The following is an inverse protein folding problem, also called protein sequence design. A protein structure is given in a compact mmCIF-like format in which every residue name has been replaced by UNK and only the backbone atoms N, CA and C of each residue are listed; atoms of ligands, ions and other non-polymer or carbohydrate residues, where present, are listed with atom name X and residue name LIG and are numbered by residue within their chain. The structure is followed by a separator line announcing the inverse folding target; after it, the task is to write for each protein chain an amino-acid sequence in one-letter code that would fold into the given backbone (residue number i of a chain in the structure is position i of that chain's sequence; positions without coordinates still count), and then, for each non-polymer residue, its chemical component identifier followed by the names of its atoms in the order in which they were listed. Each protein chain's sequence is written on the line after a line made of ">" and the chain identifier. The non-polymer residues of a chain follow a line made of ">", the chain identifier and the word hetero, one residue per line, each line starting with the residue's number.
data_IF_566973765253
#
_entry.id   IF_566973765253
#
_cell.length_a   1.000
_cell.length_b   1.000
_cell.length_c   1.000
_cell.angle_alpha   90.00
_cell.angle_beta   90.00
_cell.angle_gamma   90.00
#
_symmetry.space_group_name_H-M   'P 1'
#
loop_
_entity.id
_entity.type
_entity.pdbx_description
1 polymer ?
#
# COMPACT_ATOMS: atom_id res chain seq x y z
N UNK A 1 27.92 20.84 0.36
CA UNK A 1 26.11 20.60 -0.22
C UNK A 1 25.76 19.42 0.88
N UNK A 2 24.83 19.15 1.03
CA UNK A 2 23.94 18.15 1.57
C UNK A 2 23.34 17.26 0.38
N UNK A 3 23.34 16.22 0.48
CA UNK A 3 23.10 15.14 -0.74
C UNK A 3 21.73 14.19 -0.50
N UNK A 4 20.75 14.00 -1.25
CA UNK A 4 19.93 13.14 -0.90
C UNK A 4 20.05 12.00 -2.41
N UNK A 5 19.80 10.67 -1.63
CA UNK A 5 19.77 9.66 -3.20
C UNK A 5 18.02 9.54 -3.26
N UNK A 6 17.78 9.44 -4.58
CA UNK A 6 16.27 8.90 -4.70
C UNK A 6 16.49 7.40 -5.21
N UNK A 7 15.64 6.43 -4.69
CA UNK A 7 16.30 5.35 -5.06
C UNK A 7 15.10 5.24 -6.16
N UNK A 8 15.15 4.41 -6.96
CA UNK A 8 14.42 3.97 -8.34
C UNK A 8 14.16 2.09 -8.81
N UNK A 9 12.94 2.14 -9.36
CA UNK A 9 13.16 0.96 -9.44
C UNK A 9 13.62 0.32 -11.07
N UNK A 10 13.56 1.51 -11.59
CA UNK A 10 14.30 1.48 -13.78
C UNK A 10 15.01 3.15 -13.90
N UNK A 11 15.87 2.62 -14.37
CA UNK A 11 16.76 4.11 -14.80
C UNK A 11 15.64 4.72 -16.17
N UNK A 12 15.06 4.15 -16.48
CA UNK A 12 14.23 4.87 -17.59
C UNK A 12 12.53 4.80 -17.20
N UNK A 13 12.31 5.91 -16.77
CA UNK A 13 11.63 6.49 -15.99
C UNK A 13 10.61 7.20 -16.85
N UNK A 14 9.73 6.61 -17.60
CA UNK A 14 8.39 7.51 -18.57
C UNK A 14 7.59 8.67 -18.01
N UNK A 15 7.01 9.65 -18.45
CA UNK A 15 5.17 10.18 -18.49
C UNK A 15 5.17 10.87 -17.40
N UNK A 16 4.87 10.33 -16.23
CA UNK A 16 4.20 11.33 -15.07
C UNK A 16 5.78 11.15 -13.72
N UNK A 17 6.21 9.99 -14.01
CA UNK A 17 7.18 9.69 -12.57
C UNK A 17 8.54 10.26 -13.68
N UNK A 18 8.94 10.59 -14.38
CA UNK A 18 9.86 11.46 -15.32
C UNK A 18 9.84 12.88 -14.87
N UNK A 19 8.27 13.53 -15.10
CA UNK A 19 8.22 14.94 -14.46
C UNK A 19 8.10 15.12 -13.24
N UNK A 20 8.01 14.31 -12.32
CA UNK A 20 7.26 14.20 -10.76
C UNK A 20 8.99 14.36 -10.28
N UNK A 21 10.25 13.46 -10.95
CA UNK A 21 11.99 13.43 -10.59
C UNK A 21 12.41 14.47 -10.34
N UNK A 22 12.23 15.12 -12.10
CA UNK A 22 12.80 16.14 -12.44
C UNK A 22 12.34 17.73 -11.74
N UNK A 23 11.20 17.52 -11.00
CA UNK A 23 10.44 18.40 -10.19
C UNK A 23 10.97 18.76 -9.11
N UNK A 24 11.12 17.15 -8.69
CA UNK A 24 11.77 16.58 -6.92
C UNK A 24 13.37 17.74 -6.69
N UNK A 25 13.89 16.71 -7.88
CA UNK A 25 15.18 16.51 -8.00
C UNK A 25 15.46 18.90 -7.94
N UNK A 26 14.52 19.39 -8.53
CA UNK A 26 14.59 20.92 -8.56
C UNK A 26 14.68 21.69 -7.40
N UNK A 27 12.94 21.26 -6.47
CA UNK A 27 13.02 21.64 -5.42
C UNK A 27 13.87 21.28 -4.44
N UNK A 28 14.52 20.13 -4.25
CA UNK A 28 15.89 19.91 -3.86
C UNK A 28 17.01 20.92 -3.98
N UNK A 29 17.47 21.20 -5.36
CA UNK A 29 18.62 22.12 -5.60
C UNK A 29 18.16 23.96 -5.45
N UNK A 30 16.83 23.87 -5.29
CA UNK A 30 16.84 25.27 -4.87
C UNK A 30 16.53 25.43 -3.43
N UNK A 31 16.76 25.05 -2.23
CA UNK A 31 17.09 24.32 -1.09
C UNK A 31 18.25 24.26 -0.53
N UNK A 32 19.11 24.08 -1.57
CA UNK A 32 20.33 23.63 -1.54
C UNK A 32 21.10 22.42 -1.11
N UNK A 33 20.54 21.58 -1.44
CA UNK A 33 20.32 19.98 -1.31
C UNK A 33 20.39 19.44 -2.96
N UNK A 34 21.72 18.10 -3.11
CA UNK A 34 21.72 17.82 -4.22
C UNK A 34 21.08 16.66 -4.42
N UNK A 35 20.24 16.30 -5.42
CA UNK A 35 19.22 15.26 -5.48
C UNK A 35 20.26 14.11 -6.65
N UNK A 36 20.54 13.32 -6.21
CA UNK A 36 20.70 12.09 -7.04
C UNK A 36 20.13 11.03 -6.99
N UNK A 37 19.45 10.60 -8.24
CA UNK A 37 18.89 9.42 -8.71
C UNK A 37 19.47 7.66 -8.96
N UNK A 38 19.21 7.05 -8.11
CA UNK A 38 20.09 5.65 -8.32
C UNK A 38 18.99 4.41 -8.44
N UNK A 39 19.44 3.38 -9.18
CA UNK A 39 18.57 2.64 -9.17
C UNK A 39 19.02 1.31 -8.65
N UNK A 40 18.36 0.23 -8.14
CA UNK A 40 18.79 -0.17 -7.93
C UNK A 40 18.28 -1.78 -8.12
N UNK A 41 19.79 -2.29 -7.86
CA UNK A 41 19.72 -4.05 -8.14
C UNK A 41 20.91 -4.60 -7.28
N UNK A 42 20.14 -5.70 -6.93
CA UNK A 42 20.27 -6.70 -6.10
C UNK A 42 22.51 -7.09 -6.11
N UNK A 43 22.57 -6.85 -7.33
CA UNK A 43 24.29 -7.16 -7.70
C UNK A 43 24.87 -6.16 -7.44
N UNK A 44 24.34 -5.04 -6.88
CA UNK A 44 25.25 -3.63 -7.46
C UNK A 44 25.08 -3.16 -5.97
N UNK A 45 24.21 -3.86 -4.58
CA UNK A 45 24.09 -3.56 -3.38
C UNK A 45 24.86 -3.17 -2.81
N UNK A 46 26.72 -3.64 -2.39
CA UNK A 46 27.36 -3.44 -2.55
C UNK A 46 28.23 -2.54 -2.58
N UNK A 47 28.22 -2.01 -3.85
CA UNK A 47 28.72 -0.84 -4.46
C UNK A 47 28.08 0.27 -3.99
N UNK A 48 26.36 0.42 -4.21
CA UNK A 48 25.37 1.18 -3.68
C UNK A 48 25.67 1.78 -2.22
N UNK A 49 26.11 0.84 -1.42
CA UNK A 49 26.03 1.14 0.03
C UNK A 49 27.03 2.38 0.37
N UNK A 50 28.55 1.45 -0.83
CA UNK A 50 29.83 2.07 -0.25
C UNK A 50 29.89 4.28 -0.80
N UNK A 51 29.31 3.65 -1.74
CA UNK A 51 29.06 5.08 -2.96
C UNK A 51 28.56 6.21 -2.16
N UNK A 52 27.35 5.62 -1.44
CA UNK A 52 25.73 6.57 -0.75
C UNK A 52 26.78 6.63 0.87
N UNK A 53 27.19 5.97 1.37
CA UNK A 53 27.42 5.86 2.71
C UNK A 53 29.02 6.91 2.81
N UNK A 54 29.37 7.13 1.39
CA UNK A 54 30.64 8.23 1.68
C UNK A 54 29.92 9.63 1.61
N UNK A 55 29.15 10.03 0.57
CA UNK A 55 28.31 10.97 -0.15
C UNK A 55 27.33 11.23 0.48
N UNK A 56 26.22 10.40 1.07
CA UNK A 56 24.89 11.48 0.88
C UNK A 56 24.47 11.24 2.45
N UNK A 57 23.52 12.42 2.78
CA UNK A 57 23.25 12.68 4.53
C UNK A 57 21.26 12.27 4.54
N UNK A 58 20.99 11.74 3.25
CA UNK A 58 19.62 10.84 3.26
C UNK A 58 19.32 10.06 2.63
N UNK A 59 17.64 9.58 2.31
CA UNK A 59 17.56 8.99 0.72
C UNK A 59 16.53 8.95 1.10
N UNK A 60 15.60 9.07 -0.28
CA UNK A 60 14.29 8.89 -0.28
C UNK A 60 13.69 7.61 -1.23
N UNK A 61 12.85 6.71 -1.18
CA UNK A 61 12.33 5.44 -1.48
C UNK A 61 11.56 5.68 -2.75
N UNK A 62 11.51 5.45 -3.71
CA UNK A 62 10.22 5.50 -4.63
C UNK A 62 10.08 4.02 -5.34
N UNK A 63 10.48 3.37 -4.97
CA UNK A 63 10.48 1.83 -5.31
C UNK A 63 9.11 1.48 -4.45
N UNK A 64 8.25 0.45 -5.24
CA UNK A 64 6.84 -0.03 -4.70
C UNK A 64 7.59 -1.63 -4.23
N UNK A 65 7.39 -1.81 -3.16
CA UNK A 65 8.13 -3.24 -2.34
C UNK A 65 7.17 -4.67 -3.27
N UNK A 66 5.85 -3.96 -3.34
CA UNK A 66 5.12 -5.23 -3.86
C UNK A 66 5.41 -5.97 -5.30
N UNK A 67 6.24 -4.31 -5.83
CA UNK A 67 6.67 -4.92 -7.15
C UNK A 67 8.17 -5.56 -7.08
N UNK A 68 8.96 -6.03 -6.58
CA UNK A 68 10.15 -6.74 -6.24
C UNK A 68 9.82 -7.99 -5.55
N UNK A 69 10.80 -9.10 -6.13
CA UNK A 69 10.49 -10.35 -5.86
C UNK A 69 11.13 -10.54 -4.34
N UNK A 70 11.02 -11.55 -3.47
CA UNK A 70 11.09 -11.79 -2.37
C UNK A 70 12.48 -11.19 -2.04
N UNK A 71 13.45 -12.04 -2.25
CA UNK A 71 15.10 -11.66 -2.10
C UNK A 71 15.13 -10.60 -2.80
N UNK A 72 14.63 -9.33 -3.28
CA UNK A 72 15.65 -8.47 -3.65
C UNK A 72 14.95 -7.30 -2.69
N UNK A 73 13.33 -7.97 -2.76
CA UNK A 73 12.73 -6.96 -1.37
C UNK A 73 13.68 -6.94 -0.37
N UNK A 74 14.43 -8.08 0.08
CA UNK A 74 15.04 -8.10 1.71
C UNK A 74 16.12 -7.86 1.44
N UNK A 75 17.23 -8.28 0.13
CA UNK A 75 17.95 -7.02 -0.44
C UNK A 75 18.20 -5.26 -0.11
N UNK A 76 17.00 -4.78 -0.53
CA UNK A 76 16.87 -3.78 -0.76
C UNK A 76 16.63 -2.86 0.87
N UNK A 77 15.63 -3.52 1.66
CA UNK A 77 15.35 -3.39 2.85
C UNK A 77 16.66 -3.36 3.96
N UNK A 78 18.02 -4.66 3.51
CA UNK A 78 18.88 -4.48 3.98
C UNK A 78 20.07 -3.26 3.36
N UNK A 79 20.04 -3.16 2.46
CA UNK A 79 20.51 -1.96 2.06
C UNK A 79 20.18 -0.49 2.73
N UNK A 80 18.82 -0.22 3.04
CA UNK A 80 18.01 0.97 3.60
C UNK A 80 18.52 0.98 4.71
N UNK A 81 18.50 -0.02 5.92
CA UNK A 81 18.98 -0.68 7.37
C UNK A 81 20.45 -0.15 7.44
N UNK A 82 21.20 -0.50 6.70
CA UNK A 82 22.29 -0.47 6.20
C UNK A 82 22.94 1.02 6.28
N UNK A 83 22.15 1.53 5.59
CA UNK A 83 22.50 3.43 5.32
C UNK A 83 22.16 3.72 6.44
N UNK A 84 21.43 3.78 7.18
CA UNK A 84 20.52 4.27 8.28
C UNK A 84 21.61 4.11 9.60
N UNK A 85 22.63 2.83 9.76
CA UNK A 85 22.93 2.82 10.86
C UNK A 85 24.70 3.36 10.52
N UNK A 86 25.01 3.91 9.31
CA UNK A 86 26.29 4.84 9.10
C UNK A 86 25.47 5.92 9.14
N UNK A 87 24.40 6.63 9.57
CA UNK A 87 23.35 8.39 9.52
C UNK A 87 23.58 8.81 8.15
N UNK A 88 22.70 7.89 7.01
CA UNK A 88 22.08 7.67 6.13
C UNK A 88 20.58 7.90 6.13
N UNK A 89 20.20 8.92 6.51
CA UNK A 89 18.60 8.50 7.19
C UNK A 89 17.47 8.60 6.01
N UNK A 90 16.79 7.49 6.03
CA UNK A 90 15.63 7.60 5.31
C UNK A 90 14.95 9.10 5.56
N UNK A 91 13.60 9.53 4.52
CA UNK A 91 12.80 9.93 4.69
C UNK A 91 11.56 9.37 4.97
N UNK A 92 11.41 7.98 5.16
CA UNK A 92 10.77 6.87 5.63
C UNK A 92 11.33 6.32 6.05
N UNK A 93 11.49 5.32 7.10
CA UNK A 93 12.22 4.33 7.46
C UNK A 93 12.33 3.34 7.05
N UNK A 94 12.94 2.59 7.12
CA UNK A 94 12.48 1.01 6.09
C UNK A 94 11.51 -0.04 6.74
N UNK A 95 11.68 -0.07 7.96
CA UNK A 95 9.97 -0.76 8.47
C UNK A 95 9.31 -0.08 8.63
N UNK A 96 9.04 1.23 8.13
CA UNK A 96 7.33 2.30 7.82
C UNK A 96 7.34 1.71 6.50
N UNK A 97 8.13 1.61 5.39
CA UNK A 97 7.53 1.48 3.86
C UNK A 97 7.64 -0.32 3.77
N UNK A 98 7.97 -0.89 4.72
CA UNK A 98 7.81 -2.27 4.73
C UNK A 98 6.06 -2.38 5.21
N UNK A 99 5.56 -2.10 6.35
CA UNK A 99 4.40 -2.04 7.37
C UNK A 99 3.21 -1.14 6.21
N UNK A 100 3.85 -0.21 5.80
CA UNK A 100 2.63 0.46 4.17
C UNK A 100 2.47 -0.06 3.24
N UNK A 101 3.36 -1.32 2.86
CA UNK A 101 3.66 -1.78 1.86
C UNK A 101 2.77 -3.38 2.00
N UNK A 102 2.50 -3.63 3.05
CA UNK A 102 1.83 -5.02 3.45
C UNK A 102 0.25 -4.38 3.82
N UNK A 103 -1.06 -5.42 3.17
CA UNK A 103 -2.01 -5.13 3.45
C UNK A 103 -2.45 -5.63 4.66
N UNK A 104 -2.01 -6.55 4.96
CA UNK A 104 -2.07 -7.05 6.56
C UNK A 104 -1.93 -6.17 8.15
N UNK A 105 -0.94 -4.82 7.06
CA UNK A 105 -1.25 -3.86 8.42
C UNK A 105 -2.60 -3.28 8.59
N UNK A 106 -3.19 -3.11 7.97
CA UNK A 106 -4.97 -2.44 7.91
C UNK A 106 -4.62 -3.19 9.26
N UNK A 107 -4.86 -4.58 9.60
CA UNK A 107 -5.86 -5.25 10.85
C UNK A 107 -5.79 -4.38 12.04
N UNK A 108 -4.29 -3.94 12.09
CA UNK A 108 -3.93 -3.11 13.29
C UNK A 108 -4.90 -1.97 13.47
N UNK A 109 -5.44 -1.74 12.52
CA UNK A 109 -6.35 -0.57 12.03
C UNK A 109 -7.49 -0.46 12.30
N UNK A 110 -8.15 -1.84 12.51
CA UNK A 110 -9.73 -2.41 13.27
C UNK A 110 -10.30 -1.54 13.77
N UNK A 111 -9.75 -1.56 15.21
CA UNK A 111 -10.55 -0.74 16.65
C UNK A 111 -10.54 0.86 16.37
N UNK A 112 -9.87 1.45 15.33
CA UNK A 112 -9.70 2.73 14.52
C UNK A 112 -11.34 3.02 14.01
N UNK A 113 -11.88 2.37 13.00
CA UNK A 113 -12.93 1.98 12.79
C UNK A 113 -12.80 2.43 11.30
N UNK A 114 -11.64 2.51 10.96
CA UNK A 114 -11.69 2.50 9.70
C UNK A 114 -11.54 1.48 8.45
N UNK A 115 -11.12 0.38 8.93
CA UNK A 115 -11.34 -0.80 8.59
C UNK A 115 -12.28 -1.87 9.09
N UNK A 116 -12.87 -2.70 8.46
CA UNK A 116 -14.48 -3.52 8.98
C UNK A 116 -13.95 -4.06 9.64
N UNK A 117 -14.92 -4.52 10.91
CA UNK A 117 -14.69 -5.30 11.75
C UNK A 117 -14.15 -6.43 11.49
N UNK A 118 -15.23 -6.90 10.59
CA UNK A 118 -15.36 -8.73 10.31
C UNK A 118 -13.98 -8.87 9.40
N UNK A 119 -12.55 -8.24 9.69
CA UNK A 119 -11.93 -8.84 8.89
C UNK A 119 -10.73 -9.89 9.41
N UNK A 120 -9.92 -9.73 8.64
CA UNK A 120 -8.98 -11.33 9.30
C UNK A 120 -8.09 -11.57 8.60
N UNK A 121 -6.94 -12.02 9.82
CA UNK A 121 -5.40 -12.33 8.94
C UNK A 121 -5.07 -13.59 9.67
N UNK A 122 -4.62 -14.18 8.26
CA UNK A 122 -3.60 -15.49 8.63
C UNK A 122 -2.55 -15.55 7.55
N UNK A 123 -1.74 -15.65 9.22
CA UNK A 123 0.11 -16.46 8.29
C UNK A 123 0.15 -17.88 9.10
N UNK A 124 -0.94 -18.53 9.13
CA UNK A 124 -0.62 -19.78 8.89
C UNK A 124 -1.77 -20.81 8.26
N UNK A 125 -1.29 -21.59 7.38
CA UNK A 125 -1.87 -22.25 6.12
C UNK A 125 -3.59 -22.87 7.43
N UNK A 126 -3.50 -24.16 8.44
CA UNK A 126 -3.68 -24.75 9.02
C UNK A 126 -4.88 -23.65 9.51
N UNK A 127 -4.96 -22.72 10.00
CA UNK A 127 -5.85 -21.58 10.68
C UNK A 127 -6.18 -21.07 9.85
N UNK A 128 -6.43 -20.78 8.38
CA UNK A 128 -6.79 -20.11 7.01
C UNK A 128 -7.92 -21.21 7.13
N UNK A 129 -7.50 -22.38 6.57
CA UNK A 129 -8.42 -23.64 5.99
C UNK A 129 -9.60 -24.15 7.49
N UNK A 130 -9.06 -23.64 8.86
CA UNK A 130 -9.99 -23.43 10.21
C UNK A 130 -11.15 -22.55 9.87
N UNK A 131 -10.37 -21.40 10.11
CA UNK A 131 -11.50 -20.10 10.24
C UNK A 131 -11.65 -19.52 9.20
N UNK A 132 -11.23 -19.62 7.84
CA UNK A 132 -12.17 -18.66 6.44
C UNK A 132 -13.48 -19.44 6.63
N UNK A 133 -14.05 -20.57 6.63
CA UNK A 133 -14.91 -21.16 6.49
C UNK A 133 -16.47 -20.36 7.29
N UNK A 134 -15.68 -20.26 8.29
CA UNK A 134 -16.75 -19.28 9.43
C UNK A 134 -17.00 -17.77 8.84
N UNK A 135 -15.90 -17.17 8.06
CA UNK A 135 -16.07 -15.91 8.22
C UNK A 135 -16.87 -15.74 6.36
N UNK A 136 -17.30 -17.02 5.83
CA UNK A 136 -17.48 -17.01 4.32
C UNK A 136 -19.29 -16.65 4.68
N UNK A 137 -19.50 -17.45 6.03
CA UNK A 137 -21.38 -17.64 6.35
C UNK A 137 -21.93 -16.16 6.20
N UNK A 138 -20.93 -15.33 7.04
CA UNK A 138 -21.52 -14.42 7.47
C UNK A 138 -21.71 -12.78 6.12
N UNK A 139 -20.88 -13.36 5.44
CA UNK A 139 -21.14 -12.50 4.16
C UNK A 139 -19.98 -13.10 3.08
N UNK A 140 -20.34 -12.30 1.56
CA UNK A 140 -19.18 -12.85 0.67
C UNK A 140 -17.82 -11.82 1.48
N UNK A 141 -16.96 -12.45 0.44
CA UNK A 141 -15.49 -12.16 1.04
C UNK A 141 -14.61 -11.93 0.07
N UNK A 142 -13.45 -11.16 0.06
CA UNK A 142 -12.49 -10.57 -0.43
C UNK A 142 -11.25 -10.89 0.15
N UNK A 143 -10.47 -11.66 -0.58
CA UNK A 143 -9.21 -12.68 0.19
C UNK A 143 -8.22 -11.78 -0.92
N UNK A 144 -6.74 -11.48 -0.16
CA UNK A 144 -5.59 -10.45 -0.87
C UNK A 144 -4.61 -11.22 0.28
N UNK A 145 -3.27 -11.66 -0.74
CA UNK A 145 -2.23 -11.44 -0.03
C UNK A 145 -1.22 -10.12 0.47
N UNK A 146 -0.72 -10.72 1.55
CA UNK A 146 -0.04 -9.43 1.90
C UNK A 146 0.77 -8.34 1.26
N UNK A 147 1.22 -8.84 0.21
CA UNK A 147 2.50 -8.41 -0.98
C UNK A 147 1.76 -8.82 -2.10
N UNK A 148 2.28 -7.99 -2.71
CA UNK A 148 2.09 -8.14 -4.55
C UNK A 148 0.50 -8.20 -5.07
N UNK A 149 0.94 -8.30 -6.45
CA UNK A 149 -0.74 -7.90 -7.16
C UNK A 149 -1.55 -9.02 -7.46
N UNK A 150 -1.05 -10.10 -7.00
CA UNK A 150 -1.87 -11.36 -7.64
C UNK A 150 -2.89 -11.96 -6.32
N UNK A 151 -3.62 -13.19 -6.69
CA UNK A 151 -4.05 -13.77 -5.67
C UNK A 151 -5.62 -12.76 -5.16
N UNK A 152 -5.99 -11.73 -6.09
CA UNK A 152 -6.84 -11.24 -4.96
C UNK A 152 -8.78 -11.55 -5.48
N UNK A 153 -8.67 -12.12 -4.73
CA UNK A 153 -10.16 -13.51 -5.49
C UNK A 153 -11.92 -12.80 -4.37
N UNK A 154 -12.60 -12.78 -4.98
CA UNK A 154 -14.15 -12.79 -4.25
C UNK A 154 -13.97 -14.21 -4.26
N UNK A 155 -14.86 -14.34 -3.27
CA UNK A 155 -15.13 -15.64 -2.90
C UNK A 155 -16.86 -15.84 -2.00
N UNK A 156 -17.74 -16.04 -2.44
CA UNK A 156 -18.70 -16.25 -2.44
C UNK A 156 -19.37 -17.92 -2.16
N UNK A 157 -20.69 -18.57 -1.27
CA UNK A 157 -21.45 -19.04 -1.56
C UNK A 157 -22.34 -19.13 -2.63
N UNK A 158 -22.84 -20.24 -2.91
CA UNK A 158 -23.60 -20.33 -4.47
C UNK A 158 -25.21 -19.93 -3.96
N UNK A 159 -25.60 -20.96 -2.09
CA UNK A 159 -26.67 -20.71 -1.59
C UNK A 159 -26.64 -19.81 -0.18
N UNK A 160 -27.75 -19.70 0.12
CA UNK A 160 -27.38 -18.87 1.66
C UNK A 160 -27.18 -20.44 2.82
N UNK A 161 -26.06 -19.61 3.56
CA UNK A 161 -26.20 -20.94 4.42
C UNK A 161 -27.25 -20.95 5.66
N UNK A 162 -27.78 -19.62 5.69
CA UNK A 162 -29.10 -19.31 6.68
C UNK A 162 -28.59 -19.23 8.15
N UNK A 163 -28.82 -20.25 9.07
CA UNK A 163 -28.18 -20.60 10.35
C UNK A 163 -27.04 -21.44 10.56
N UNK A 164 -26.47 -21.68 9.87
CA UNK A 164 -25.12 -22.50 9.68
C UNK A 164 -23.68 -21.85 10.09
N UNK A 165 -23.37 -22.35 11.31
CA UNK A 165 -22.00 -21.39 12.16
C UNK A 165 -21.02 -21.74 10.54
N UNK A 166 -20.81 -22.47 10.16
CA UNK A 166 -19.70 -22.58 9.07
C UNK A 166 -20.01 -23.37 7.65
N UNK A 167 -19.44 -22.90 6.46
CA UNK A 167 -19.65 -23.44 5.26
C UNK A 167 -18.57 -24.80 5.13
N UNK A 168 -18.89 -25.82 5.07
CA UNK A 168 -18.51 -27.44 4.85
C UNK A 168 -17.80 -27.01 3.63
N UNK A 169 -16.64 -27.97 4.02
CA UNK A 169 -15.13 -28.00 2.46
C UNK A 169 -16.23 -28.83 1.42
N UNK A 170 -16.95 -29.38 1.43
CA UNK A 170 -17.37 -29.92 0.18
C UNK A 170 -18.46 -29.38 -0.10
N UNK A 171 -18.95 -27.91 0.15
CA UNK A 171 -19.96 -27.12 -0.57
C UNK A 171 -19.56 -26.22 -1.75
N UNK A 172 -20.01 -26.18 -2.92
CA UNK A 172 -19.58 -25.27 -3.85
C UNK A 172 -19.66 -24.04 -3.29
N UNK A 173 -18.67 -23.59 -3.87
CA UNK A 173 -18.46 -22.22 -3.89
C UNK A 173 -18.36 -21.57 -4.98
N UNK A 174 -18.42 -20.05 -5.09
CA UNK A 174 -18.23 -19.51 -6.53
C UNK A 174 -16.98 -18.42 -6.11
N UNK A 175 -16.08 -18.07 -6.77
CA UNK A 175 -14.92 -17.71 -7.12
C UNK A 175 -14.47 -16.57 -7.99
N UNK A 176 -14.08 -15.71 -7.89
CA UNK A 176 -13.88 -14.20 -9.05
C UNK A 176 -12.67 -14.01 -9.10
N UNK A 177 -11.64 -13.90 -10.03
CA UNK A 177 -10.13 -13.23 -9.86
C UNK A 177 -10.44 -12.22 -10.22
N UNK A 178 -10.10 -11.13 -9.47
CA UNK A 178 -9.66 -9.61 -9.84
C UNK A 178 -8.41 -9.76 -11.30
N UNK A 179 -7.86 -9.85 -11.24
CA UNK A 179 -7.18 -10.24 -12.11
C UNK A 179 -7.27 -10.75 -13.38
N UNK A 180 -7.72 -11.86 -13.66
CA UNK A 180 -8.13 -13.01 -14.68
C UNK A 180 -9.58 -12.82 -15.23
N UNK A 181 -10.38 -12.05 -14.38
CA UNK A 181 -11.45 -11.67 -14.81
C UNK A 181 -12.75 -13.36 -15.03
N UNK A 182 -12.32 -14.07 -14.00
CA UNK A 182 -12.80 -15.50 -14.64
C UNK A 182 -13.37 -15.64 -12.79
N UNK A 183 -14.36 -16.27 -13.66
CA UNK A 183 -15.79 -16.89 -12.60
C UNK A 183 -15.22 -18.59 -12.41
N UNK A 184 -14.84 -19.23 -11.21
CA UNK A 184 -14.88 -20.35 -11.36
C UNK A 184 -16.24 -21.08 -10.32
N UNK A 185 -16.00 -22.52 -10.16
CA UNK A 185 -17.18 -22.93 -8.97
C UNK A 185 -16.61 -23.82 -8.49
N UNK A 186 -16.26 -23.86 -7.37
CA UNK A 186 -15.56 -25.26 -6.93
C UNK A 186 -15.49 -25.62 -5.37
N UNK A 187 -15.27 -26.81 -5.12
CA UNK A 187 -15.61 -27.19 -3.67
C UNK A 187 -14.74 -26.33 -2.98
N UNK A 188 -15.18 -25.68 -1.52
CA UNK A 188 -14.77 -25.12 -0.56
C UNK A 188 -13.29 -25.68 -0.35
N UNK A 189 -12.76 -26.92 0.12
CA UNK A 189 -11.84 -27.74 0.84
C UNK A 189 -10.66 -27.18 -0.60
N UNK A 190 -11.12 -27.34 -1.88
CA UNK A 190 -10.31 -27.57 -3.29
C UNK A 190 -9.67 -25.98 -2.98
N UNK A 191 -10.29 -24.86 -2.90
CA UNK A 191 -10.01 -23.73 -3.24
C UNK A 191 -9.08 -23.19 -2.06
N UNK A 192 -9.63 -23.95 -0.84
CA UNK A 192 -8.66 -23.83 0.69
C UNK A 192 -7.72 -24.06 0.20
N UNK A 193 -6.80 -25.47 -0.05
CA UNK A 193 -6.09 -26.12 -0.68
C UNK A 193 -4.76 -25.48 -1.21
N UNK A 194 -5.41 -24.64 -2.43
CA UNK A 194 -5.06 -24.25 -3.53
C UNK A 194 -4.87 -22.79 -3.31
N UNK A 195 -5.62 -22.13 -2.62
CA UNK A 195 -5.36 -20.75 -2.24
C UNK A 195 -4.17 -20.58 -1.00
N UNK A 196 -4.34 -21.69 -0.14
CA UNK A 196 -3.30 -21.45 1.21
C UNK A 196 -2.07 -21.75 0.67
N UNK A 197 -1.85 -21.62 -0.04
CA UNK A 197 -0.28 -21.27 -1.34
C UNK A 197 0.51 -20.12 -1.41
N UNK A 198 -0.53 -18.88 -1.08
CA UNK A 198 0.04 -17.99 -1.07
C UNK A 198 0.28 -17.32 0.42
N UNK A 199 0.08 -18.35 1.67
CA UNK A 199 1.10 -18.39 2.53
C UNK A 199 2.14 -19.20 2.77
N UNK A 200 3.10 -17.92 3.69
CA UNK A 200 4.89 -18.39 3.52
C UNK A 200 5.28 -18.16 4.93
N UNK A 201 6.50 -18.05 4.86
CA UNK A 201 7.12 -17.27 5.97
C UNK A 201 7.17 -15.47 6.16
N UNK A 202 6.69 -15.17 4.87
CA UNK A 202 6.89 -13.82 4.57
C UNK A 202 5.42 -13.04 4.32
N UNK A 203 4.71 -14.23 3.54
CA UNK A 203 3.61 -13.18 3.51
C UNK A 203 2.18 -13.96 4.46
N UNK A 204 1.09 -13.13 4.55
CA UNK A 204 0.18 -14.07 5.06
C UNK A 204 -1.46 -13.54 4.24
N UNK A 205 -2.68 -13.93 4.07
CA UNK A 205 -3.75 -13.69 3.73
C UNK A 205 -4.55 -12.62 4.49
N UNK A 206 -5.38 -11.63 3.89
CA UNK A 206 -6.41 -10.89 4.19
C UNK A 206 -7.52 -11.25 3.72
N UNK A 207 -8.43 -11.21 4.55
CA UNK A 207 -9.76 -11.81 4.74
C UNK A 207 -10.94 -10.47 4.92
N UNK A 208 -11.19 -9.77 4.03
CA UNK A 208 -12.45 -8.79 4.10
C UNK A 208 -13.97 -8.85 3.56
N UNK A 209 -14.83 -8.45 4.01
CA UNK A 209 -15.84 -8.52 3.38
C UNK A 209 -15.97 -7.85 2.31
N UNK A 210 -16.63 -8.61 1.15
CA UNK A 210 -16.47 -7.57 0.05
C UNK A 210 -17.88 -6.47 0.20
N UNK A 211 -17.46 -5.26 -0.72
CA UNK A 211 -17.82 -4.40 -0.27
C UNK A 211 -18.87 -3.72 -1.74
N UNK A 212 -19.72 -4.70 -1.89
CA UNK A 212 -20.62 -4.31 -3.43
C UNK A 212 -20.37 -2.38 -3.50
N UNK A 213 -20.74 -1.53 -2.99
CA UNK A 213 -20.49 -0.32 -3.18
C UNK A 213 -18.85 -0.05 -3.66
N UNK A 214 -18.12 -0.39 -4.01
CA UNK A 214 -17.03 -0.69 -4.81
C UNK A 214 -17.12 -0.33 -6.37
N UNK A 215 -18.61 -0.79 -6.54
CA UNK A 215 -18.86 -0.57 -8.06
C UNK A 215 -18.78 1.37 -8.26
N UNK A 216 -19.53 2.12 -7.13
CA UNK A 216 -18.81 3.42 -7.33
C UNK A 216 -17.69 3.81 -7.68
N UNK A 217 -16.75 3.16 -7.09
CA UNK A 217 -14.96 3.75 -7.26
C UNK A 217 -14.29 3.73 -5.99
N UNK A 218 -13.39 3.09 -6.06
CA UNK A 218 -12.32 3.50 -5.21
C UNK A 218 -12.38 4.34 -5.00
N UNK A 219 -11.65 5.22 -3.86
CA UNK A 219 -11.06 6.78 -3.62
C UNK A 219 -9.75 6.84 -2.93
N UNK A 220 -9.22 6.69 -3.62
CA UNK A 220 -7.35 6.96 -3.51
C UNK A 220 -7.04 8.69 -2.77
N UNK A 221 -6.87 9.02 -2.07
CA UNK A 221 -6.65 10.22 -1.63
C UNK A 221 -5.16 10.46 -1.24
N UNK A 222 -4.76 11.12 -1.95
CA UNK A 222 -3.55 11.58 -1.88
C UNK A 222 -3.01 12.85 -0.47
N UNK A 223 -1.94 12.36 0.39
CA UNK A 223 -1.87 13.24 1.36
C UNK A 223 -0.45 13.64 1.26
N UNK A 224 -0.32 15.16 1.54
CA UNK A 224 1.15 15.84 1.70
C UNK A 224 1.44 16.03 3.47
N UNK A 225 2.30 14.98 3.76
CA UNK A 225 2.74 14.96 4.95
C UNK A 225 0.83 15.12 6.29
N UNK A 226 0.37 15.86 6.83
CA UNK A 226 -0.88 15.61 7.63
C UNK A 226 -1.50 16.04 6.71
N UNK A 227 -1.66 16.54 5.53
CA UNK A 227 -2.66 17.22 4.56
C UNK A 227 -3.16 16.46 3.29
N UNK A 228 -4.57 15.75 3.16
CA UNK A 228 -5.12 15.87 2.30
C UNK A 228 -4.71 16.48 0.87
N UNK A 229 -5.27 16.16 -0.47
CA UNK A 229 -4.41 16.94 -1.50
C UNK A 229 -5.21 16.93 -2.90
N UNK A 230 -5.43 15.88 -2.74
CA UNK A 230 -6.56 15.35 -4.06
C UNK A 230 -7.31 14.14 -3.72
N UNK A 231 -8.59 13.56 -4.71
CA UNK A 231 -8.89 12.33 -4.18
C UNK A 231 -8.87 12.05 -6.36
N UNK A 232 -8.51 10.87 -6.20
CA UNK A 232 -8.90 10.06 -7.76
C UNK A 232 -9.44 8.84 -7.22
N UNK A 233 -10.89 8.73 -8.33
CA UNK A 233 -11.80 7.96 -8.25
C UNK A 233 -11.61 7.00 -9.26
N UNK A 234 -11.05 5.58 -8.98
CA UNK A 234 -11.04 4.75 -9.41
C UNK A 234 -12.27 3.86 -9.73
N UNK A 235 -12.76 3.93 -10.66
CA UNK A 235 -14.21 3.11 -11.16
C UNK A 235 -14.08 1.93 -12.07
N UNK A 236 -14.28 0.32 -11.36
CA UNK A 236 -14.39 -0.26 -11.87
C UNK A 236 -15.18 -1.12 -13.07
N UNK A 237 -13.86 -1.77 -14.15
CA UNK A 237 -15.22 -2.03 -15.27
C UNK A 237 -16.43 -2.46 -14.45
N UNK A 238 -17.56 -2.83 -15.47
CA UNK A 238 -18.95 -2.88 -15.39
C UNK A 238 -18.63 -4.72 -15.01
N UNK A 239 -18.81 -5.07 -13.96
CA UNK A 239 -19.19 -6.37 -13.42
C UNK A 239 -18.68 -6.63 -12.23
N UNK A 240 -16.93 -6.16 -12.59
CA UNK A 240 -15.57 -6.39 -11.82
C UNK A 240 -15.75 -5.39 -10.71
N UNK A 241 -14.45 -6.09 -10.08
CA UNK A 241 -13.89 -5.07 -8.54
C UNK A 241 -12.80 -4.96 -8.32
N UNK A 242 -11.98 -5.45 -9.57
CA UNK A 242 -10.14 -4.66 -9.74
C UNK A 242 -10.66 -3.36 -10.32
N UNK A 243 -9.60 -2.21 -9.22
CA UNK A 243 -9.66 -0.74 -10.18
C UNK A 243 -8.38 -0.41 -10.72
N UNK A 244 -7.43 -1.38 -11.20
CA UNK A 244 -6.54 -1.21 -12.19
C UNK A 244 -6.97 -0.57 -13.35
N UNK A 245 -5.92 0.02 -13.86
CA UNK A 245 -6.62 0.48 -15.18
C UNK A 245 -6.04 -0.64 -16.55
N UNK A 246 -5.56 -1.81 -15.81
CA UNK A 246 -4.89 -2.96 -16.89
C UNK A 246 -6.25 -3.24 -16.94
N UNK A 247 -7.28 -3.57 -15.72
CA UNK A 247 -8.42 -4.47 -15.53
C UNK A 247 -9.41 -3.42 -16.31
N UNK A 248 -9.20 -2.23 -17.11
CA UNK A 248 -9.84 -1.47 -17.60
C UNK A 248 -11.04 -0.47 -16.79
N UNK A 249 -10.50 -0.31 -15.36
CA UNK A 249 -10.99 1.04 -14.69
C UNK A 249 -10.96 2.37 -15.12
N UNK A 250 -12.24 3.32 -14.95
CA UNK A 250 -11.75 4.45 -15.53
C UNK A 250 -11.28 5.68 -14.21
N UNK A 251 -10.70 6.44 -14.50
CA UNK A 251 -10.39 7.18 -13.20
C UNK A 251 -10.69 8.33 -13.59
N UNK A 252 -10.89 9.65 -12.37
CA UNK A 252 -11.86 10.61 -12.09
C UNK A 252 -10.96 11.52 -11.25
N UNK A 253 -10.69 12.84 -11.13
CA UNK A 253 -10.11 13.27 -10.23
C UNK A 253 -10.98 14.07 -9.24
N UNK A 254 -11.42 13.97 -7.96
CA UNK A 254 -12.77 14.72 -7.47
C UNK A 254 -12.49 15.94 -6.43
N UNK A 255 -13.12 16.93 -6.13
CA UNK A 255 -12.58 17.57 -5.34
C UNK A 255 -12.58 17.07 -3.84
N UNK A 256 -11.77 17.08 -2.79
CA UNK A 256 -11.93 16.94 -1.35
C UNK A 256 -13.53 17.12 -0.85
N UNK A 257 -13.93 18.78 -1.28
CA UNK A 257 -15.09 18.96 -0.90
C UNK A 257 -16.42 18.08 -1.66
N UNK A 258 -16.66 17.06 -2.13
CA UNK A 258 -17.23 16.33 -2.19
C UNK A 258 -17.53 14.84 -1.62
N UNK A 259 -16.63 14.88 -0.71
CA UNK A 259 -15.77 13.58 0.06
C UNK A 259 -15.76 14.37 1.52
N UNK A 260 -16.59 15.42 2.00
CA UNK A 260 -16.22 15.95 3.14
C UNK A 260 -15.94 15.31 4.77
N UNK A 261 -17.13 14.13 4.65
CA UNK A 261 -17.31 13.15 6.09
C UNK A 261 -15.53 12.38 5.52
N UNK A 262 -15.42 11.95 4.76
CA UNK A 262 -14.17 10.78 4.33
C UNK A 262 -13.11 11.88 5.04
N UNK A 263 -12.51 13.05 4.05
CA UNK A 263 -11.43 14.27 4.37
C UNK A 263 -11.69 14.12 6.00
N UNK A 264 -12.72 14.39 6.59
CA UNK A 264 -12.74 14.70 8.57
C UNK A 264 -12.41 14.04 8.90
N UNK A 265 -13.19 12.32 8.64
CA UNK A 265 -12.34 11.79 9.55
C UNK A 265 -11.32 11.08 9.05
N UNK A 266 -10.49 10.84 7.80
CA UNK A 266 -9.10 10.68 7.32
C UNK A 266 -8.36 11.46 8.59
N UNK A 267 -8.67 13.21 8.39
CA UNK A 267 -7.47 13.93 9.17
C UNK A 267 -7.43 13.74 10.23
N UNK A 268 -8.96 13.41 11.35
CA UNK A 268 -8.92 13.16 12.87
C UNK A 268 -7.82 11.56 13.17
N UNK A 269 -8.07 11.00 12.37
CA UNK A 269 -7.50 9.42 12.19
C UNK A 269 -5.98 9.51 11.56
N UNK A 270 -5.26 10.31 10.66
CA UNK A 270 -3.86 9.89 10.91
C UNK A 270 -3.05 10.30 11.63
N UNK A 271 -3.20 10.91 12.91
CA UNK A 271 -2.23 10.45 14.12
C UNK A 271 -2.25 9.03 14.58
N UNK A 272 -2.96 8.39 14.77
CA UNK A 272 -3.76 7.27 15.01
C UNK A 272 -2.89 5.86 13.86
N UNK A 273 -2.86 6.46 12.67
CA UNK A 273 -2.74 5.87 11.89
C UNK A 273 -1.13 5.51 11.66
N UNK A 274 -0.39 6.95 11.65
CA UNK A 274 1.14 6.92 12.42
C UNK A 274 1.72 6.42 13.02
N UNK A 275 0.95 6.78 14.10
CA UNK A 275 1.44 5.68 15.30
C UNK A 275 1.30 4.17 15.70
N UNK A 276 0.36 3.76 14.62
CA UNK A 276 0.24 2.12 15.10
C UNK A 276 0.82 1.92 13.58
N UNK A 277 1.34 2.15 12.51
CA UNK A 277 2.40 2.10 11.34
C UNK A 277 3.78 2.40 11.60
N UNK A 278 3.94 3.30 11.91
CA UNK A 278 4.80 4.70 11.59
C UNK A 278 5.73 5.20 12.74
N UNK A 279 5.24 4.34 14.41
CA UNK A 279 5.97 4.49 15.43
C UNK A 279 5.65 6.39 15.53
N UNK A 280 5.01 6.54 15.13
CA UNK A 280 4.53 8.55 14.73
C UNK A 280 4.98 9.25 14.16
N UNK A 281 5.56 8.41 13.01
CA UNK A 281 6.26 9.31 12.24
C UNK A 281 5.44 9.91 11.18
N UNK A 282 5.10 10.81 10.49
CA UNK A 282 4.29 11.02 9.40
C UNK A 282 5.29 11.38 8.19
N UNK A 283 4.79 10.30 6.99
CA UNK A 283 5.48 10.31 5.75
C UNK A 283 5.12 11.18 4.94
N UNK A 284 6.20 11.96 4.19
CA UNK A 284 6.10 12.95 3.21
C UNK A 284 4.98 13.29 2.32
N UNK A 285 5.00 11.90 1.68
CA UNK A 285 3.56 11.96 0.86
C UNK A 285 3.29 10.44 0.72
N UNK A 286 2.06 10.10 0.70
CA UNK A 286 1.48 9.09 1.08
C UNK A 286 0.02 9.24 0.41
N UNK A 287 -0.44 7.34 0.58
CA UNK A 287 -2.01 7.76 -0.13
C UNK A 287 -2.79 6.73 0.64
N UNK A 288 -4.09 6.63 1.00
CA UNK A 288 -4.90 6.11 1.29
C UNK A 288 -5.91 5.91 0.43
N UNK A 289 -6.62 4.23 0.09
CA UNK A 289 -7.59 4.07 -1.01
C UNK A 289 -8.67 3.82 -0.09
N UNK A 290 -9.55 4.23 -0.26
CA UNK A 290 -11.22 3.98 0.56
C UNK A 290 -12.16 3.18 -0.54
N UNK A 291 -13.08 2.64 -0.37
CA UNK A 291 -14.49 1.64 -0.47
C UNK A 291 -15.78 2.62 0.20
N UNK A 292 -16.42 3.17 -0.56
CA UNK A 292 -17.20 3.65 0.14
C UNK A 292 -18.70 2.23 0.58
N UNK A 293 -18.96 2.56 1.49
CA UNK A 293 -19.38 1.47 2.82
C UNK A 293 -21.30 2.41 3.03
N UNK A 294 -22.16 2.40 2.41
CA UNK A 294 -22.86 3.45 2.76
C UNK A 294 -22.96 4.59 2.98
N UNK A 295 -22.87 4.98 4.10
CA UNK A 295 -22.65 6.88 4.26
C UNK A 295 -21.50 6.71 4.81
N UNK A 296 -20.28 5.37 5.13
CA UNK A 296 -19.14 5.50 5.74
C UNK A 296 -18.28 5.37 4.63
N UNK A 297 -17.01 5.30 4.54
CA UNK A 297 -15.98 4.86 3.74
C UNK A 297 -15.13 3.75 4.37
N UNK A 298 -14.17 2.98 4.37
CA UNK A 298 -13.48 0.97 4.69
C UNK A 298 -12.26 2.03 3.55
N UNK A 299 -11.50 1.99 4.25
CA UNK A 299 -9.72 1.74 4.34
C UNK A 299 -9.72 0.64 3.60
N UNK A 300 -8.75 0.41 2.45
CA UNK A 300 -9.03 -0.72 1.56
C UNK A 300 -7.14 -0.91 1.26
N UNK A 301 -6.62 0.33 1.24
CA UNK A 301 -4.79 0.36 1.03
C UNK A 301 -4.04 1.29 1.23
N UNK A 302 -3.11 1.59 2.04
CA UNK A 302 -1.96 2.20 1.90
C UNK A 302 -1.00 2.49 0.93
N UNK A 303 -0.54 3.38 0.59
CA UNK A 303 0.65 3.44 0.02
C UNK A 303 1.65 4.63 0.74
N UNK A 304 3.27 4.50 0.59
CA UNK A 304 4.29 5.48 1.02
C UNK A 304 5.71 5.20 0.10
N UNK A 305 5.99 6.23 -0.49
CA UNK A 305 7.00 6.49 -0.50
C UNK A 305 6.95 6.94 -2.33
N UNK A 306 6.57 5.63 -2.97
CA UNK A 306 5.99 5.69 -4.70
C UNK A 306 4.28 5.93 -4.80
N UNK A 307 4.42 7.33 -4.49
CA UNK A 307 2.75 8.07 -4.64
C UNK A 307 3.18 8.98 -5.59
N UNK A 308 2.09 9.26 -6.33
CA UNK A 308 2.45 9.88 -7.97
C UNK A 308 1.80 11.05 -7.38
N UNK A 309 1.88 12.35 -8.09
CA UNK A 309 2.20 13.64 -7.59
C UNK A 309 2.13 14.44 -8.53
N UNK A 310 2.03 14.18 -9.90
CA UNK A 310 2.37 14.90 -11.28
C UNK A 310 1.39 15.64 -11.81
N UNK A 311 -0.05 15.40 -10.69
CA UNK A 311 -1.27 16.32 -11.10
C UNK A 311 -1.28 17.35 -10.37
N UNK A 312 -0.42 17.41 -9.11
CA UNK A 312 -0.12 18.28 -7.71
C UNK A 312 1.37 18.83 -7.73
N UNK A 313 1.70 18.70 -9.05
CA UNK A 313 3.23 19.50 -9.30
C UNK A 313 3.42 20.43 -8.08
N UNK A 314 2.47 21.13 -7.91
CA UNK A 314 2.48 22.76 -7.11
C UNK A 314 2.98 22.48 -6.14
N UNK A 315 3.16 20.89 -5.42
CA UNK A 315 3.03 20.73 -4.19
C UNK A 315 4.64 20.45 -4.06
N UNK A 316 5.25 20.17 -5.23
CA UNK A 316 6.79 19.99 -5.27
C UNK A 316 7.78 20.50 -4.30
N UNK A 317 7.71 21.42 -3.73
CA UNK A 317 8.26 22.44 -2.87
C UNK A 317 8.29 22.19 -1.48
N UNK A 318 6.78 22.11 -1.26
CA UNK A 318 6.50 21.78 0.03
C UNK A 318 6.97 20.46 0.47
N UNK A 319 6.47 19.18 -1.01
CA UNK A 319 7.20 18.09 -0.51
C UNK A 319 8.84 17.63 -0.03
N UNK A 320 9.44 18.62 -0.36
CA UNK A 320 11.19 18.63 -0.86
C UNK A 320 11.37 19.45 0.45
N UNK A 321 10.91 20.70 0.88
CA UNK A 321 10.59 20.99 2.62
C UNK A 321 10.72 19.98 3.48
N UNK A 322 9.66 19.19 3.34
CA UNK A 322 9.28 18.47 4.70
C UNK A 322 9.92 17.06 4.42
N UNK A 323 10.74 16.75 3.06
CA UNK A 323 11.85 15.54 3.16
C UNK A 323 12.90 16.18 4.05
N UNK A 324 13.97 17.40 3.65
CA UNK A 324 14.63 17.60 4.06
C UNK A 324 14.31 18.01 5.64
N UNK A 325 13.23 18.37 6.09
CA UNK A 325 12.89 18.59 7.48
C UNK A 325 13.41 17.43 8.31
N UNK A 326 12.47 16.41 7.92
CA UNK A 326 12.70 14.70 8.47
C UNK A 326 14.28 14.62 8.84
N UNK A 327 14.91 14.78 7.50
CA UNK A 327 16.36 13.89 7.38
C UNK A 327 17.08 14.74 8.66
N UNK A 328 17.09 15.85 8.46
CA UNK A 328 17.36 17.17 10.02
C UNK A 328 17.30 16.94 11.40
N UNK A 329 15.76 16.40 11.11
CA UNK A 329 15.42 16.05 12.83
C UNK A 329 16.36 15.02 13.28
N UNK A 330 16.03 14.01 11.75
CA UNK A 330 16.58 12.52 12.81
C UNK A 330 18.13 12.72 12.66
N UNK A 331 19.00 13.38 12.14
CA UNK A 331 20.04 13.41 12.28
C UNK A 331 20.42 14.38 13.51
N UNK A 332 19.96 15.24 13.53
CA UNK A 332 19.85 16.20 14.81
C UNK A 332 19.45 15.33 16.59
N UNK A 333 18.48 14.37 16.16
CA UNK A 333 18.05 13.79 17.34
C UNK A 333 19.01 12.37 17.80
N UNK A 334 20.18 12.14 16.71
CA UNK A 334 21.25 10.36 16.47
C UNK A 334 20.48 9.78 16.45
N UNK A 335 18.91 9.37 15.70
CA UNK A 335 18.08 8.43 15.73
C UNK A 335 18.31 7.90 14.30
#
# INVERSE_FOLDING_TARGET
>A
MQKMIIFEACKQVEGRDRIEREALLEALRSKGWEGEVKVFEVSQKEELFESISKSASGYFSRIELENLYPLERESYLELLRSLERVGVFGVIAPNVIEEFSRRDSLLKLISNGLVAEDSYGYGNKERFKDSFPYSLVTSERVLKPSFGSEGIWRVRTLENKGLEDKVKLSDMIEIFSAKEHQLRTLALGDFLEGYSTYIDETKAILDLPFLADIARGELSVLINYDTPCEILCKIPAKGMFGTSLFMGAQYRYEFLDSHRTLIKTLKAKIPEICLKLANGEIPPIWSADFIPHGEHYILNRLKVGCVSFATRIDLVQEIAHNMIKIIKNKRANGI
#
